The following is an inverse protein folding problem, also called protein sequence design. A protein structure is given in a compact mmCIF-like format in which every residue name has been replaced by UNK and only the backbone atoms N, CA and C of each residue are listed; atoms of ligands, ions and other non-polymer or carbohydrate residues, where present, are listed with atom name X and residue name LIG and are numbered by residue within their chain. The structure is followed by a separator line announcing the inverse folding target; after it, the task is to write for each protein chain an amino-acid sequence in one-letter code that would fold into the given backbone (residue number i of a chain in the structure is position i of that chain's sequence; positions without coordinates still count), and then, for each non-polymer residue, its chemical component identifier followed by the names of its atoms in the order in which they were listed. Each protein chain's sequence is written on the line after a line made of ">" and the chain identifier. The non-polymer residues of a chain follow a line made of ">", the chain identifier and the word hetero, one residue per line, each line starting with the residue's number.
data_IF_638174782632
#
_entry.id   IF_638174782632
#
_cell.length_a   1.000
_cell.length_b   1.000
_cell.length_c   1.000
_cell.angle_alpha   90.00
_cell.angle_beta   90.00
_cell.angle_gamma   90.00
#
_symmetry.space_group_name_H-M   'P 1'
#
loop_
_entity.id
_entity.type
_entity.pdbx_description
1 polymer ?
2 polymer ?
3 non-polymer ?
4 non-polymer ?
5 non-polymer ?
6 non-polymer ?
7 non-polymer ?
8 non-polymer ?
9 water ?
#
# COMPACT_ATOMS: atom_id res chain seq x y z
N UNK A 3 6.31 15.34 13.32
CA UNK A 3 5.25 14.72 12.53
C UNK A 3 5.52 14.91 11.04
N UNK A 4 6.47 14.16 10.50
CA UNK A 4 6.81 14.27 9.08
C UNK A 4 5.62 13.83 8.24
N UNK A 5 5.27 14.63 7.24
CA UNK A 5 4.20 14.23 6.34
C UNK A 5 4.79 14.19 4.94
N UNK A 6 4.20 13.37 4.07
CA UNK A 6 4.76 13.22 2.73
C UNK A 6 3.66 13.05 1.70
N UNK A 7 3.96 13.51 0.51
CA UNK A 7 3.13 13.28 -0.66
C UNK A 7 4.02 12.66 -1.73
N UNK A 8 3.54 11.58 -2.34
CA UNK A 8 4.23 10.92 -3.45
C UNK A 8 3.30 10.80 -4.64
N UNK A 9 3.79 11.15 -5.80
CA UNK A 9 3.26 10.65 -7.07
C UNK A 9 4.12 9.46 -7.46
N UNK A 10 3.48 8.34 -7.70
CA UNK A 10 4.18 7.16 -8.17
C UNK A 10 3.69 6.81 -9.56
N UNK A 11 4.60 6.25 -10.33
CA UNK A 11 4.30 5.71 -11.64
C UNK A 11 4.92 4.32 -11.73
N UNK A 12 4.17 3.37 -12.27
CA UNK A 12 4.67 2.04 -12.58
C UNK A 12 4.39 1.82 -14.06
N UNK A 13 5.41 1.48 -14.82
CA UNK A 13 5.08 1.03 -16.15
C UNK A 13 5.96 -0.14 -16.55
N UNK A 14 5.35 -1.06 -17.26
CA UNK A 14 5.98 -2.29 -17.68
C UNK A 14 5.97 -2.35 -19.19
N UNK A 15 7.14 -2.52 -19.79
CA UNK A 15 7.20 -2.84 -21.20
C UNK A 15 7.20 -4.35 -21.33
N UNK A 16 6.12 -4.90 -21.90
CA UNK A 16 6.06 -6.34 -22.15
C UNK A 16 6.92 -6.70 -23.34
N UNK A 17 6.98 -5.84 -24.34
CA UNK A 17 7.96 -5.96 -25.42
C UNK A 17 8.25 -4.56 -25.94
N UNK A 18 8.98 -4.49 -27.05
CA UNK A 18 9.57 -3.23 -27.47
C UNK A 18 8.52 -2.21 -27.88
N UNK A 19 7.33 -2.66 -28.25
CA UNK A 19 6.30 -1.74 -28.71
C UNK A 19 5.03 -1.78 -27.86
N UNK A 20 5.03 -2.42 -26.69
CA UNK A 20 3.79 -2.55 -25.92
C UNK A 20 4.10 -2.38 -24.43
N UNK A 21 3.46 -1.39 -23.81
CA UNK A 21 3.71 -1.10 -22.41
C UNK A 21 2.41 -0.77 -21.68
N UNK A 22 2.36 -1.13 -20.39
CA UNK A 22 1.29 -0.77 -19.48
C UNK A 22 1.77 0.28 -18.49
N UNK A 23 0.90 1.22 -18.17
CA UNK A 23 1.23 2.30 -17.27
C UNK A 23 0.20 2.44 -16.18
N UNK A 24 0.65 2.97 -15.04
CA UNK A 24 -0.22 3.11 -13.89
C UNK A 24 0.37 4.21 -13.02
N UNK A 25 -0.47 5.05 -12.46
CA UNK A 25 0.02 6.18 -11.68
C UNK A 25 -0.97 6.59 -10.63
N UNK A 26 -0.43 7.07 -9.50
CA UNK A 26 -1.27 7.45 -8.37
C UNK A 26 -0.55 8.44 -7.48
N UNK A 27 -1.33 9.11 -6.66
CA UNK A 27 -0.83 10.09 -5.71
C UNK A 27 -1.26 9.69 -4.32
N UNK A 28 -0.33 9.79 -3.38
CA UNK A 28 -0.45 9.21 -2.06
C UNK A 28 -0.07 10.28 -1.05
N UNK A 29 -1.01 10.63 -0.18
CA UNK A 29 -0.74 11.43 1.01
C UNK A 29 -0.40 10.45 2.13
N UNK A 30 0.87 10.41 2.52
CA UNK A 30 1.39 9.31 3.35
C UNK A 30 0.96 7.98 2.72
N UNK A 31 0.25 7.13 3.46
CA UNK A 31 -0.25 5.86 2.93
C UNK A 31 -1.65 5.97 2.37
N UNK A 32 -2.26 7.14 2.42
CA UNK A 32 -3.60 7.34 1.91
C UNK A 32 -3.52 7.65 0.42
N UNK A 33 -4.19 6.84 -0.40
CA UNK A 33 -4.26 7.20 -1.81
C UNK A 33 -5.22 8.37 -1.98
N UNK A 34 -4.73 9.46 -2.56
CA UNK A 34 -5.53 10.63 -2.84
C UNK A 34 -5.81 10.84 -4.32
N UNK A 35 -4.97 10.33 -5.21
CA UNK A 35 -5.19 10.54 -6.62
C UNK A 35 -4.91 9.25 -7.35
N UNK A 36 -5.67 9.03 -8.42
CA UNK A 36 -5.34 8.04 -9.42
C UNK A 36 -5.02 8.75 -10.73
N UNK A 37 -4.68 7.95 -11.74
CA UNK A 37 -4.45 8.48 -13.06
C UNK A 37 -5.31 7.72 -14.07
N UNK A 38 -6.01 8.43 -14.94
CA UNK A 38 -6.75 7.81 -16.03
C UNK A 38 -5.89 7.95 -17.28
N UNK A 39 -5.27 6.84 -17.69
CA UNK A 39 -4.44 6.83 -18.89
C UNK A 39 -5.26 7.18 -20.12
N UNK A 40 -6.46 6.60 -20.25
CA UNK A 40 -7.28 6.76 -21.45
C UNK A 40 -7.98 8.12 -21.54
N UNK A 41 -7.36 9.15 -20.97
CA UNK A 41 -7.77 10.54 -21.17
C UNK A 41 -6.62 11.39 -20.65
N UNK A 42 -5.67 10.72 -20.02
CA UNK A 42 -4.51 11.35 -19.43
C UNK A 42 -4.90 12.41 -18.42
N UNK A 43 -5.65 12.04 -17.39
CA UNK A 43 -6.15 13.03 -16.44
C UNK A 43 -6.10 12.49 -15.01
N UNK A 44 -6.16 13.41 -14.05
CA UNK A 44 -6.05 13.04 -12.65
C UNK A 44 -7.41 12.58 -12.15
N UNK A 45 -7.44 11.47 -11.41
CA UNK A 45 -8.62 11.04 -10.69
C UNK A 45 -8.52 11.54 -9.25
N UNK A 46 -9.37 12.46 -8.87
CA UNK A 46 -9.40 12.97 -7.51
C UNK A 46 -10.26 12.03 -6.68
N UNK A 47 -9.64 11.28 -5.77
CA UNK A 47 -10.31 10.23 -5.03
C UNK A 47 -11.20 10.74 -3.90
N UNK A 48 -10.95 11.95 -3.40
CA UNK A 48 -11.70 12.51 -2.29
C UNK A 48 -12.19 13.90 -2.66
N UNK A 49 -13.24 14.34 -1.97
CA UNK A 49 -13.73 15.70 -2.10
C UNK A 49 -12.59 16.72 -2.04
N UNK A 50 -11.60 16.48 -1.20
CA UNK A 50 -10.58 17.47 -0.92
C UNK A 50 -9.30 17.24 -1.71
N UNK A 51 -9.33 16.34 -2.70
CA UNK A 51 -8.09 16.00 -3.40
C UNK A 51 -7.54 17.15 -4.24
N UNK A 52 -8.32 18.20 -4.51
CA UNK A 52 -7.72 19.34 -5.19
C UNK A 52 -6.77 20.11 -4.27
N UNK A 53 -6.81 19.83 -2.97
CA UNK A 53 -5.90 20.40 -2.00
C UNK A 53 -5.49 21.84 -2.22
N UNK A 54 -6.46 22.75 -2.33
CA UNK A 54 -6.26 24.20 -2.37
C UNK A 54 -5.67 24.69 -3.68
N UNK A 55 -5.42 23.83 -4.66
CA UNK A 55 -4.96 24.28 -5.97
C UNK A 55 -6.16 24.64 -6.83
N UNK A 56 -5.97 25.65 -7.69
CA UNK A 56 -7.01 26.03 -8.64
C UNK A 56 -7.11 25.00 -9.76
N UNK A 57 -8.26 24.99 -10.44
CA UNK A 57 -8.41 24.15 -11.62
C UNK A 57 -7.34 24.46 -12.65
N UNK A 58 -6.88 25.71 -12.72
CA UNK A 58 -5.84 26.07 -13.68
C UNK A 58 -4.52 25.41 -13.34
N UNK A 59 -4.10 25.49 -12.06
CA UNK A 59 -2.85 24.85 -11.65
C UNK A 59 -2.93 23.34 -11.88
N UNK A 60 -4.08 22.73 -11.58
CA UNK A 60 -4.20 21.28 -11.69
C UNK A 60 -4.22 20.83 -13.15
N UNK A 61 -4.90 21.58 -14.03
CA UNK A 61 -4.87 21.23 -15.43
C UNK A 61 -3.51 21.50 -16.04
N UNK A 62 -2.80 22.52 -15.57
CA UNK A 62 -1.41 22.71 -15.95
C UNK A 62 -0.58 21.49 -15.58
N UNK A 63 -0.77 20.99 -14.35
CA UNK A 63 -0.08 19.77 -13.91
C UNK A 63 -0.43 18.59 -14.79
N UNK A 64 -1.71 18.42 -15.11
CA UNK A 64 -2.13 17.36 -16.02
C UNK A 64 -1.41 17.47 -17.36
N UNK A 65 -1.40 18.68 -17.93
CA UNK A 65 -0.70 18.89 -19.20
C UNK A 65 0.76 18.52 -19.06
N UNK A 66 1.36 18.90 -17.93
CA UNK A 66 2.75 18.58 -17.66
C UNK A 66 2.95 17.07 -17.65
N UNK A 67 2.06 16.36 -16.96
CA UNK A 67 2.18 14.90 -16.86
C UNK A 67 2.01 14.26 -18.22
N UNK A 68 1.11 14.80 -19.04
CA UNK A 68 0.91 14.24 -20.37
C UNK A 68 2.13 14.50 -21.26
N UNK A 69 2.65 15.73 -21.27
CA UNK A 69 3.89 16.01 -21.98
C UNK A 69 4.99 15.07 -21.51
N UNK A 70 5.02 14.79 -20.21
CA UNK A 70 6.01 13.90 -19.63
C UNK A 70 5.87 12.48 -20.15
N UNK A 71 4.65 11.95 -20.15
CA UNK A 71 4.42 10.59 -20.64
C UNK A 71 4.72 10.50 -22.14
N UNK A 72 4.36 11.53 -22.90
CA UNK A 72 4.65 11.56 -24.33
C UNK A 72 6.15 11.50 -24.58
N UNK A 73 6.90 12.41 -23.94
CA UNK A 73 8.35 12.38 -24.05
C UNK A 73 8.95 11.06 -23.58
N UNK A 74 8.39 10.49 -22.51
CA UNK A 74 8.88 9.24 -21.99
C UNK A 74 8.75 8.12 -23.02
N UNK A 75 7.57 7.97 -23.62
CA UNK A 75 7.40 6.89 -24.60
C UNK A 75 8.26 7.12 -25.83
N UNK A 76 8.29 8.35 -26.35
CA UNK A 76 9.12 8.66 -27.51
C UNK A 76 10.58 8.31 -27.26
N UNK A 77 11.10 8.68 -26.09
CA UNK A 77 12.51 8.42 -25.78
C UNK A 77 12.76 6.95 -25.52
N UNK A 78 11.83 6.26 -24.85
CA UNK A 78 12.02 4.83 -24.60
C UNK A 78 12.11 4.06 -25.90
N UNK A 79 11.30 4.46 -26.90
CA UNK A 79 11.43 3.80 -28.18
C UNK A 79 12.77 4.13 -28.83
N UNK A 80 13.07 5.42 -29.00
CA UNK A 80 14.28 5.81 -29.73
C UNK A 80 15.58 5.36 -29.08
N UNK A 81 15.57 4.94 -27.80
CA UNK A 81 16.81 4.50 -27.18
C UNK A 81 16.67 3.11 -26.54
N UNK A 82 15.62 2.37 -26.87
CA UNK A 82 15.51 0.99 -26.40
C UNK A 82 16.52 0.12 -27.14
N UNK A 83 17.15 -0.81 -26.41
CA UNK A 83 18.08 -1.75 -27.05
C UNK A 83 17.35 -2.64 -28.05
N UNK A 84 16.04 -2.80 -27.91
CA UNK A 84 15.14 -3.39 -28.91
C UNK A 84 15.29 -4.90 -28.98
N UNK A 85 16.34 -5.48 -28.41
CA UNK A 85 16.47 -6.93 -28.39
C UNK A 85 15.53 -7.54 -27.34
N UNK A 86 14.88 -8.65 -27.72
CA UNK A 86 13.89 -9.28 -26.86
C UNK A 86 14.47 -9.68 -25.50
N UNK A 87 15.79 -9.73 -25.40
CA UNK A 87 16.43 -10.11 -24.14
C UNK A 87 16.02 -9.17 -23.01
N UNK A 88 16.08 -7.87 -23.25
CA UNK A 88 15.79 -6.86 -22.24
C UNK A 88 14.30 -6.74 -21.91
N UNK A 89 13.40 -7.61 -22.39
CA UNK A 89 11.98 -7.56 -22.09
C UNK A 89 11.52 -8.87 -21.48
N UNK A 90 10.49 -8.83 -20.61
CA UNK A 90 9.75 -7.64 -20.14
C UNK A 90 10.54 -6.82 -19.11
N UNK A 91 10.35 -5.51 -18.98
CA UNK A 91 10.97 -4.79 -17.87
C UNK A 91 9.93 -3.86 -17.26
N UNK A 92 10.22 -3.43 -16.03
CA UNK A 92 9.29 -2.63 -15.25
C UNK A 92 10.03 -1.46 -14.61
N UNK A 93 9.52 -0.26 -14.81
CA UNK A 93 10.06 0.95 -14.24
C UNK A 93 9.10 1.44 -13.17
N UNK A 94 9.66 1.92 -12.06
CA UNK A 94 8.91 2.55 -11.00
C UNK A 94 9.50 3.93 -10.75
N UNK A 95 8.63 4.92 -10.66
CA UNK A 95 9.03 6.28 -10.35
C UNK A 95 8.29 6.67 -9.07
N UNK A 96 9.01 7.17 -8.09
CA UNK A 96 8.42 7.74 -6.89
C UNK A 96 8.97 9.15 -6.80
N UNK A 97 8.11 10.13 -7.01
CA UNK A 97 8.50 11.53 -6.94
C UNK A 97 7.61 12.21 -5.92
N UNK A 98 8.11 13.24 -5.27
CA UNK A 98 7.25 13.91 -4.31
C UNK A 98 8.07 14.69 -3.31
N UNK A 99 7.49 14.86 -2.13
CA UNK A 99 8.13 15.67 -1.11
C UNK A 99 7.75 15.20 0.28
N UNK A 100 8.63 15.51 1.21
CA UNK A 100 8.46 15.25 2.62
C UNK A 100 8.64 16.56 3.34
N UNK A 101 7.65 16.93 4.14
CA UNK A 101 7.69 18.12 4.96
C UNK A 101 8.08 17.70 6.37
N UNK A 102 9.18 18.26 6.85
CA UNK A 102 9.72 17.98 8.17
C UNK A 102 8.98 18.76 9.24
N UNK A 103 9.36 18.53 10.50
CA UNK A 103 8.71 19.16 11.64
C UNK A 103 8.73 20.68 11.53
N UNK A 104 9.91 21.27 11.34
CA UNK A 104 9.99 22.72 11.32
C UNK A 104 9.43 23.41 10.09
N UNK A 105 9.00 22.64 9.08
CA UNK A 105 8.53 23.21 7.83
C UNK A 105 9.53 23.08 6.69
N UNK A 106 10.68 22.50 6.93
CA UNK A 106 11.68 22.39 5.87
C UNK A 106 11.20 21.37 4.84
N UNK A 107 11.05 21.76 3.57
CA UNK A 107 10.67 20.78 2.56
C UNK A 107 11.88 20.01 2.08
N UNK A 108 11.63 18.76 1.74
CA UNK A 108 12.62 17.91 1.09
C UNK A 108 11.96 17.29 -0.13
N UNK A 109 12.55 17.48 -1.30
CA UNK A 109 12.04 16.87 -2.50
C UNK A 109 12.74 15.56 -2.81
N UNK A 110 12.05 14.68 -3.51
CA UNK A 110 12.70 13.47 -4.00
C UNK A 110 12.08 13.07 -5.32
N UNK A 111 12.89 12.35 -6.11
CA UNK A 111 12.48 11.80 -7.39
C UNK A 111 13.41 10.61 -7.60
N UNK A 112 12.93 9.43 -7.24
CA UNK A 112 13.68 8.19 -7.36
C UNK A 112 13.03 7.30 -8.41
N UNK A 113 13.87 6.54 -9.10
CA UNK A 113 13.43 5.64 -10.14
C UNK A 113 14.05 4.28 -9.88
N UNK A 114 13.28 3.23 -10.07
CA UNK A 114 13.75 1.87 -10.04
C UNK A 114 13.49 1.22 -11.40
N UNK A 115 14.34 0.27 -11.72
CA UNK A 115 14.26 -0.53 -12.94
C UNK A 115 14.34 -1.96 -12.47
N UNK A 116 13.32 -2.75 -12.83
CA UNK A 116 13.18 -4.14 -12.39
C UNK A 116 13.36 -4.25 -10.87
N UNK A 117 12.78 -3.30 -10.15
CA UNK A 117 12.78 -3.37 -8.71
C UNK A 117 14.10 -3.06 -8.06
N UNK A 118 15.07 -2.56 -8.82
CA UNK A 118 16.35 -2.11 -8.28
C UNK A 118 16.45 -0.60 -8.51
N UNK A 119 17.08 0.09 -7.56
CA UNK A 119 17.35 1.51 -7.77
C UNK A 119 18.02 1.72 -9.13
N UNK A 120 17.52 2.70 -9.86
CA UNK A 120 18.09 3.13 -11.12
C UNK A 120 18.78 4.49 -10.98
N UNK A 121 18.07 5.47 -10.44
CA UNK A 121 18.62 6.80 -10.32
C UNK A 121 17.69 7.65 -9.48
N UNK A 122 18.24 8.71 -8.90
CA UNK A 122 17.44 9.68 -8.20
C UNK A 122 17.85 11.07 -8.65
N UNK A 123 17.15 12.08 -8.17
CA UNK A 123 17.41 13.47 -8.53
C UNK A 123 17.88 14.19 -7.28
N UNK A 124 19.18 14.48 -7.18
CA UNK A 124 19.72 15.13 -6.01
C UNK A 124 20.16 16.55 -6.39
N UNK A 125 19.75 17.52 -5.57
CA UNK A 125 19.90 18.95 -5.83
C UNK A 125 19.39 19.30 -7.21
N UNK A 126 20.29 19.34 -8.19
CA UNK A 126 19.95 19.76 -9.53
C UNK A 126 20.43 18.77 -10.59
N UNK A 127 20.91 17.59 -10.19
CA UNK A 127 21.45 16.61 -11.13
C UNK A 127 20.87 15.22 -10.88
N UNK A 128 20.74 14.49 -11.98
CA UNK A 128 20.31 13.09 -11.97
C UNK A 128 21.48 12.22 -11.58
N UNK A 129 21.44 11.70 -10.36
CA UNK A 129 22.48 10.80 -9.84
C UNK A 129 22.13 9.38 -10.27
N UNK A 130 22.99 8.71 -11.04
CA UNK A 130 22.81 7.28 -11.26
C UNK A 130 23.02 6.52 -9.98
N UNK A 131 22.31 5.40 -9.85
CA UNK A 131 22.45 4.57 -8.66
C UNK A 131 23.82 3.88 -8.67
N UNK A 132 24.48 3.77 -7.50
CA UNK A 132 25.80 3.13 -7.43
C UNK A 132 25.78 1.66 -7.81
N UNK A 133 24.95 0.88 -7.10
CA UNK A 133 24.86 -0.54 -7.36
C UNK A 133 24.52 -0.88 -8.80
N UNK A 134 23.69 -0.05 -9.44
CA UNK A 134 23.42 -0.24 -10.85
C UNK A 134 24.63 0.15 -11.69
N UNK A 135 24.53 -0.04 -13.00
CA UNK A 135 25.64 0.24 -13.88
C UNK A 135 25.31 1.19 -15.01
N UNK A 136 25.48 0.70 -16.24
CA UNK A 136 25.51 1.58 -17.42
C UNK A 136 24.12 2.06 -17.82
N UNK A 137 23.07 1.31 -17.54
CA UNK A 137 21.73 1.82 -17.82
C UNK A 137 21.47 3.11 -17.03
N UNK A 138 21.77 3.08 -15.74
CA UNK A 138 21.63 4.26 -14.90
C UNK A 138 22.37 5.45 -15.49
N UNK A 139 23.65 5.25 -15.83
CA UNK A 139 24.45 6.33 -16.39
C UNK A 139 23.87 6.81 -17.73
N UNK A 140 23.40 5.90 -18.56
CA UNK A 140 22.81 6.31 -19.84
C UNK A 140 21.62 7.22 -19.60
N UNK A 141 20.69 6.78 -18.73
CA UNK A 141 19.48 7.56 -18.49
C UNK A 141 19.84 8.91 -17.88
N UNK A 142 20.80 8.91 -16.94
CA UNK A 142 21.22 10.16 -16.31
C UNK A 142 21.89 11.10 -17.30
N UNK A 143 22.66 10.55 -18.24
CA UNK A 143 23.28 11.39 -19.27
C UNK A 143 22.20 12.04 -20.12
N UNK A 144 21.20 11.26 -20.54
CA UNK A 144 20.10 11.84 -21.31
C UNK A 144 19.39 12.94 -20.51
N UNK A 145 19.15 12.73 -19.22
CA UNK A 145 18.38 13.68 -18.43
C UNK A 145 19.18 14.94 -18.08
N UNK A 146 20.49 14.80 -17.87
CA UNK A 146 21.33 15.91 -17.49
C UNK A 146 21.75 16.76 -18.70
N UNK A 147 21.91 16.13 -19.87
CA UNK A 147 22.49 16.80 -21.03
C UNK A 147 21.47 17.12 -22.10
N UNK A 148 20.75 16.13 -22.61
CA UNK A 148 19.93 16.33 -23.80
C UNK A 148 18.52 16.79 -23.49
N UNK A 149 18.29 17.48 -22.37
CA UNK A 149 16.99 18.03 -22.09
C UNK A 149 17.08 19.50 -21.75
N UNK A 150 15.91 20.12 -21.63
CA UNK A 150 15.81 21.53 -21.41
C UNK A 150 15.34 21.76 -19.98
N UNK A 151 14.17 22.35 -19.82
CA UNK A 151 13.59 22.52 -18.52
C UNK A 151 13.20 21.25 -17.81
N UNK A 152 13.38 20.07 -18.41
CA UNK A 152 12.98 18.82 -17.75
C UNK A 152 13.53 18.79 -16.33
N UNK A 153 14.84 18.94 -16.20
CA UNK A 153 15.48 18.88 -14.89
C UNK A 153 15.00 20.02 -13.98
N UNK A 154 14.88 21.23 -14.52
CA UNK A 154 14.46 22.37 -13.68
C UNK A 154 12.99 22.28 -13.29
N UNK A 155 12.15 21.78 -14.20
CA UNK A 155 10.75 21.55 -13.89
C UNK A 155 10.60 20.52 -12.79
N UNK A 156 11.32 19.41 -12.89
CA UNK A 156 11.33 18.44 -11.80
C UNK A 156 11.73 19.10 -10.48
N UNK A 157 12.76 19.96 -10.52
CA UNK A 157 13.20 20.64 -9.30
C UNK A 157 12.06 21.45 -8.69
N UNK A 158 11.45 22.35 -9.47
CA UNK A 158 10.38 23.19 -8.95
C UNK A 158 9.20 22.36 -8.47
N UNK A 159 8.84 21.32 -9.23
CA UNK A 159 7.74 20.43 -8.86
C UNK A 159 7.97 19.81 -7.49
N UNK A 160 9.15 19.21 -7.29
CA UNK A 160 9.31 18.47 -6.05
C UNK A 160 9.73 19.36 -4.88
N UNK A 161 10.27 20.55 -5.13
CA UNK A 161 10.79 21.42 -4.08
C UNK A 161 9.83 22.52 -3.68
N UNK A 162 9.00 22.98 -4.62
CA UNK A 162 8.07 24.07 -4.36
C UNK A 162 6.62 23.64 -4.55
N UNK A 163 6.25 23.15 -5.74
CA UNK A 163 4.86 22.76 -5.99
C UNK A 163 4.41 21.68 -5.02
N UNK A 164 5.23 20.67 -4.83
CA UNK A 164 4.79 19.52 -4.04
C UNK A 164 4.55 19.87 -2.58
N UNK A 165 5.44 20.57 -1.86
CA UNK A 165 5.09 20.90 -0.46
C UNK A 165 3.86 21.78 -0.36
N UNK A 166 3.72 22.72 -1.28
CA UNK A 166 2.54 23.56 -1.35
C UNK A 166 1.28 22.73 -1.48
N UNK A 167 1.28 21.79 -2.41
CA UNK A 167 0.11 20.94 -2.63
C UNK A 167 -0.11 20.00 -1.47
N UNK A 168 0.96 19.39 -0.96
CA UNK A 168 0.86 18.53 0.21
C UNK A 168 0.13 19.24 1.35
N UNK A 169 0.56 20.46 1.66
CA UNK A 169 -0.08 21.22 2.73
C UNK A 169 -1.51 21.55 2.39
N UNK A 170 -1.77 21.96 1.14
CA UNK A 170 -3.13 22.23 0.75
C UNK A 170 -4.01 21.01 0.94
N UNK A 171 -3.46 19.82 0.66
CA UNK A 171 -4.18 18.56 0.79
C UNK A 171 -4.54 18.28 2.22
N UNK A 172 -3.54 18.36 3.11
CA UNK A 172 -3.79 18.15 4.53
C UNK A 172 -4.83 19.11 5.04
N UNK A 173 -4.76 20.37 4.59
CA UNK A 173 -5.71 21.36 5.06
C UNK A 173 -7.10 21.05 4.56
N UNK A 174 -7.23 20.83 3.24
CA UNK A 174 -8.53 20.54 2.67
C UNK A 174 -9.07 19.22 3.22
N UNK A 175 -8.19 18.28 3.52
CA UNK A 175 -8.65 17.02 4.06
C UNK A 175 -8.60 16.98 5.58
N UNK A 176 -8.62 18.14 6.26
CA UNK A 176 -8.38 18.12 7.71
C UNK A 176 -9.40 17.26 8.44
N UNK A 177 -10.66 17.34 8.04
CA UNK A 177 -11.68 16.55 8.74
C UNK A 177 -11.51 15.06 8.46
N UNK A 178 -10.89 14.70 7.35
CA UNK A 178 -10.64 13.29 7.15
C UNK A 178 -9.36 12.84 7.85
N UNK A 179 -8.27 13.59 7.67
CA UNK A 179 -6.99 13.10 8.16
C UNK A 179 -6.89 13.21 9.67
N UNK A 180 -7.74 14.02 10.30
CA UNK A 180 -7.75 14.19 11.75
C UNK A 180 -8.88 13.41 12.42
N UNK A 181 -9.51 12.48 11.70
CA UNK A 181 -10.65 11.79 12.28
C UNK A 181 -10.17 10.70 13.25
N UNK A 182 -11.13 10.23 14.05
CA UNK A 182 -10.94 9.13 14.99
C UNK A 182 -12.00 8.09 14.70
N UNK A 183 -11.60 6.84 14.53
CA UNK A 183 -12.52 5.75 14.24
C UNK A 183 -12.31 4.66 15.28
N UNK A 184 -13.37 4.33 15.99
CA UNK A 184 -13.24 3.34 17.08
C UNK A 184 -13.05 1.95 16.49
N UNK A 185 -12.01 1.23 16.90
CA UNK A 185 -11.88 -0.18 16.48
C UNK A 185 -12.93 -1.02 17.17
N UNK A 186 -13.21 -2.18 16.60
CA UNK A 186 -13.85 -3.23 17.35
C UNK A 186 -12.86 -4.38 17.46
N UNK A 187 -13.04 -5.23 18.46
CA UNK A 187 -12.12 -6.34 18.69
C UNK A 187 -12.92 -7.62 18.84
N UNK A 188 -12.28 -8.73 18.49
CA UNK A 188 -12.90 -10.01 18.74
C UNK A 188 -11.80 -11.04 18.90
N UNK A 189 -12.14 -12.17 19.50
CA UNK A 189 -11.20 -13.24 19.75
C UNK A 189 -11.46 -14.37 18.78
N UNK A 190 -10.39 -15.06 18.40
CA UNK A 190 -10.54 -16.30 17.69
C UNK A 190 -9.39 -17.20 18.07
N UNK A 191 -9.52 -18.46 17.69
CA UNK A 191 -8.45 -19.43 17.79
C UNK A 191 -7.63 -19.39 16.51
N UNK A 192 -6.33 -19.28 16.63
CA UNK A 192 -5.43 -19.26 15.50
C UNK A 192 -4.88 -20.66 15.21
N UNK A 193 -3.92 -20.74 14.32
CA UNK A 193 -3.38 -22.07 13.97
C UNK A 193 -2.78 -22.69 15.22
N UNK A 194 -3.16 -23.93 15.46
CA UNK A 194 -2.70 -24.62 16.65
C UNK A 194 -1.17 -24.54 16.76
N UNK A 195 -0.63 -24.04 17.88
CA UNK A 195 0.83 -24.07 18.05
C UNK A 195 1.38 -25.45 18.26
N UNK A 196 0.54 -26.41 18.60
CA UNK A 196 0.99 -27.74 18.92
C UNK A 196 -0.04 -28.45 19.78
N UNK A 197 0.18 -29.74 20.00
CA UNK A 197 -0.73 -30.48 20.89
C UNK A 197 -0.74 -29.84 22.25
N UNK A 198 -1.92 -29.72 22.84
CA UNK A 198 -1.97 -29.13 24.16
C UNK A 198 -1.67 -27.66 24.18
N UNK A 199 -1.72 -26.99 23.03
CA UNK A 199 -1.42 -25.58 22.94
C UNK A 199 -2.47 -24.87 22.10
N UNK A 200 -2.69 -23.61 22.43
CA UNK A 200 -3.69 -22.80 21.76
C UNK A 200 -3.00 -21.55 21.25
N UNK A 201 -3.49 -21.04 20.13
CA UNK A 201 -3.09 -19.73 19.64
C UNK A 201 -4.31 -18.84 19.87
N UNK A 202 -4.19 -17.90 20.81
CA UNK A 202 -5.21 -16.92 21.07
C UNK A 202 -4.97 -15.76 20.12
N UNK A 203 -6.01 -15.35 19.44
CA UNK A 203 -5.91 -14.27 18.48
C UNK A 203 -6.89 -13.21 18.91
N UNK A 204 -6.40 -12.00 19.06
CA UNK A 204 -7.23 -10.85 19.31
C UNK A 204 -7.18 -9.98 18.07
N UNK A 205 -8.28 -9.88 17.37
CA UNK A 205 -8.42 -9.05 16.19
C UNK A 205 -8.91 -7.68 16.62
N UNK A 206 -8.23 -6.64 16.16
CA UNK A 206 -8.65 -5.25 16.35
C UNK A 206 -8.79 -4.67 14.97
N UNK A 207 -10.01 -4.35 14.58
CA UNK A 207 -10.27 -3.91 13.22
C UNK A 207 -11.06 -2.63 13.22
N UNK A 208 -10.72 -1.73 12.30
CA UNK A 208 -11.49 -0.52 12.10
C UNK A 208 -11.02 0.68 12.89
N UNK A 209 -9.77 0.71 13.33
CA UNK A 209 -9.29 1.89 14.04
C UNK A 209 -8.57 2.82 13.06
N UNK A 210 -8.67 4.12 13.35
CA UNK A 210 -7.90 5.16 12.70
C UNK A 210 -7.89 6.32 13.69
N UNK A 211 -6.75 6.98 13.92
CA UNK A 211 -5.45 6.81 13.27
C UNK A 211 -4.79 5.47 13.60
N UNK A 212 -3.63 5.27 13.01
CA UNK A 212 -2.91 4.01 13.07
C UNK A 212 -2.37 3.62 14.44
N UNK A 213 -1.88 4.55 15.29
CA UNK A 213 -1.33 4.13 16.59
C UNK A 213 -2.39 3.40 17.41
N UNK A 214 -2.04 2.21 17.85
CA UNK A 214 -2.98 1.39 18.60
C UNK A 214 -2.17 0.62 19.60
N UNK A 215 -2.79 0.26 20.72
CA UNK A 215 -2.14 -0.56 21.71
C UNK A 215 -2.99 -1.80 21.90
N UNK A 216 -2.40 -2.97 21.69
CA UNK A 216 -3.10 -4.22 21.91
C UNK A 216 -2.18 -5.15 22.66
N UNK A 217 -2.70 -5.74 23.73
CA UNK A 217 -1.90 -6.71 24.46
C UNK A 217 -2.81 -7.81 24.96
N UNK A 218 -2.28 -9.02 24.99
CA UNK A 218 -2.87 -10.03 25.85
C UNK A 218 -2.38 -9.81 27.28
N UNK A 219 -3.30 -9.98 28.24
CA UNK A 219 -3.12 -9.65 29.64
C UNK A 219 -3.65 -10.79 30.49
N UNK A 220 -3.08 -10.91 31.69
CA UNK A 220 -3.67 -11.69 32.77
C UNK A 220 -3.85 -10.68 33.90
N UNK A 221 -5.07 -10.21 34.07
CA UNK A 221 -5.27 -8.99 34.83
C UNK A 221 -4.41 -7.88 34.25
N UNK A 222 -3.49 -7.38 35.06
CA UNK A 222 -2.67 -6.22 34.73
C UNK A 222 -1.31 -6.61 34.19
N UNK A 223 -1.00 -7.89 34.19
CA UNK A 223 0.27 -8.42 33.70
C UNK A 223 0.20 -8.61 32.19
N UNK A 224 1.01 -7.85 31.46
CA UNK A 224 1.12 -8.03 30.02
C UNK A 224 1.81 -9.35 29.70
N UNK A 225 1.18 -10.15 28.86
CA UNK A 225 1.76 -11.44 28.47
C UNK A 225 2.94 -11.21 27.54
N UNK A 226 4.11 -11.74 27.91
CA UNK A 226 5.33 -11.46 27.17
C UNK A 226 5.31 -12.08 25.77
N UNK A 227 4.63 -13.20 25.59
CA UNK A 227 4.66 -13.89 24.30
C UNK A 227 3.85 -13.23 23.21
N UNK A 228 3.06 -12.21 23.54
CA UNK A 228 2.21 -11.55 22.55
C UNK A 228 3.02 -11.13 21.33
N UNK A 229 2.50 -11.48 20.16
CA UNK A 229 3.06 -11.04 18.89
C UNK A 229 2.03 -10.15 18.20
N UNK A 230 2.48 -9.00 17.74
CA UNK A 230 1.67 -8.08 16.97
C UNK A 230 1.91 -8.36 15.49
N UNK A 231 0.85 -8.66 14.76
CA UNK A 231 0.97 -8.76 13.32
C UNK A 231 1.24 -7.39 12.73
N UNK A 232 1.38 -7.37 11.41
CA UNK A 232 1.44 -6.10 10.71
C UNK A 232 0.13 -5.35 10.88
N UNK A 233 0.21 -4.04 11.02
CA UNK A 233 -1.02 -3.25 10.93
C UNK A 233 -1.42 -3.18 9.46
N UNK A 234 -2.51 -3.83 9.12
CA UNK A 234 -3.02 -4.08 7.78
C UNK A 234 -4.11 -3.09 7.43
N UNK A 235 -4.22 -2.69 6.17
CA UNK A 235 -5.25 -1.72 5.80
C UNK A 235 -6.60 -2.40 5.70
N UNK A 236 -7.63 -1.69 6.12
CA UNK A 236 -8.99 -2.01 5.73
C UNK A 236 -9.39 -1.12 4.57
N UNK A 237 -10.49 -1.48 3.93
CA UNK A 237 -11.14 -0.55 3.02
C UNK A 237 -11.71 0.63 3.81
N UNK A 238 -11.73 1.80 3.16
CA UNK A 238 -12.22 3.03 3.74
C UNK A 238 -11.34 3.52 4.89
N UNK A 239 -10.06 3.21 4.83
CA UNK A 239 -9.09 3.98 5.57
C UNK A 239 -9.00 3.67 7.04
N UNK A 240 -9.37 2.47 7.47
CA UNK A 240 -9.02 2.08 8.81
C UNK A 240 -8.02 0.94 8.75
N UNK A 241 -7.60 0.51 9.93
CA UNK A 241 -6.51 -0.43 10.06
C UNK A 241 -6.97 -1.67 10.80
N UNK A 242 -6.18 -2.71 10.66
CA UNK A 242 -6.50 -3.99 11.26
C UNK A 242 -5.23 -4.52 11.86
N UNK A 243 -5.34 -5.16 13.02
CA UNK A 243 -4.20 -5.72 13.70
C UNK A 243 -4.61 -7.00 14.40
N UNK A 244 -3.80 -8.04 14.27
CA UNK A 244 -3.95 -9.25 15.05
C UNK A 244 -2.87 -9.25 16.12
N UNK A 245 -3.27 -9.46 17.36
CA UNK A 245 -2.33 -9.73 18.43
C UNK A 245 -2.52 -11.17 18.86
N UNK A 246 -1.46 -11.94 18.83
CA UNK A 246 -1.62 -13.36 19.05
C UNK A 246 -0.75 -13.79 20.21
N UNK A 247 -1.16 -14.88 20.83
CA UNK A 247 -0.41 -15.43 21.94
C UNK A 247 -0.56 -16.94 21.88
N UNK A 248 0.54 -17.66 21.86
CA UNK A 248 0.48 -19.10 22.07
C UNK A 248 0.50 -19.37 23.57
N UNK A 249 -0.39 -20.26 24.04
CA UNK A 249 -0.46 -20.62 25.46
C UNK A 249 -0.71 -22.12 25.61
N UNK A 250 -0.23 -22.69 26.70
CA UNK A 250 -0.62 -24.05 27.05
C UNK A 250 -2.13 -24.13 27.24
N UNK A 251 -2.70 -25.24 26.77
CA UNK A 251 -3.99 -25.70 27.24
C UNK A 251 -3.99 -25.76 28.77
N UNK A 252 -5.02 -25.16 29.36
CA UNK A 252 -5.06 -25.03 30.80
C UNK A 252 -4.45 -23.75 31.34
N UNK A 253 -3.72 -22.99 30.51
CA UNK A 253 -3.24 -21.68 30.91
C UNK A 253 -3.93 -20.55 30.16
N UNK A 254 -4.88 -20.88 29.28
CA UNK A 254 -5.60 -19.86 28.53
C UNK A 254 -6.62 -19.13 29.40
N UNK A 255 -7.24 -19.85 30.33
CA UNK A 255 -8.28 -19.25 31.16
C UNK A 255 -7.72 -18.08 31.92
N UNK A 256 -8.50 -17.02 32.00
CA UNK A 256 -8.07 -15.81 32.65
C UNK A 256 -7.45 -14.78 31.73
N UNK A 257 -6.93 -15.19 30.57
CA UNK A 257 -6.28 -14.25 29.67
C UNK A 257 -7.31 -13.39 28.96
N UNK A 258 -6.94 -12.15 28.72
CA UNK A 258 -7.81 -11.19 28.06
C UNK A 258 -7.01 -10.36 27.07
N UNK A 259 -7.69 -9.93 26.05
CA UNK A 259 -7.14 -8.99 25.11
C UNK A 259 -7.56 -7.59 25.53
N UNK A 260 -6.59 -6.68 25.62
CA UNK A 260 -6.81 -5.28 25.99
C UNK A 260 -6.40 -4.38 24.84
N UNK A 261 -7.31 -3.50 24.44
CA UNK A 261 -7.11 -2.63 23.31
C UNK A 261 -7.25 -1.19 23.80
N UNK A 262 -6.21 -0.41 23.58
CA UNK A 262 -6.24 1.03 23.78
C UNK A 262 -6.12 1.74 22.44
N UNK A 263 -6.90 2.80 22.28
CA UNK A 263 -6.81 3.58 21.07
C UNK A 263 -7.29 4.99 21.39
N UNK A 264 -6.72 5.96 20.66
CA UNK A 264 -7.09 7.35 20.91
C UNK A 264 -8.58 7.56 20.82
N UNK A 265 -9.26 6.80 19.95
CA UNK A 265 -10.70 6.95 19.79
C UNK A 265 -11.50 6.40 20.96
N UNK A 266 -10.89 5.57 21.82
CA UNK A 266 -11.65 4.91 22.89
C UNK A 266 -11.77 5.76 24.14
N UNK A 267 -10.96 6.81 24.26
CA UNK A 267 -11.06 7.79 25.35
C UNK A 267 -11.10 7.10 26.73
N UNK A 268 -10.00 6.41 27.03
CA UNK A 268 -9.84 5.77 28.31
C UNK A 268 -10.52 4.43 28.43
N UNK A 269 -11.61 4.23 27.69
CA UNK A 269 -12.43 3.02 27.81
C UNK A 269 -11.80 1.92 26.94
N UNK A 270 -10.82 1.23 27.50
CA UNK A 270 -10.15 0.17 26.77
C UNK A 270 -11.14 -0.94 26.43
N UNK A 271 -10.92 -1.59 25.30
CA UNK A 271 -11.67 -2.81 25.00
C UNK A 271 -11.01 -3.98 25.71
N UNK A 272 -11.81 -4.76 26.40
CA UNK A 272 -11.32 -5.93 27.12
C UNK A 272 -12.17 -7.11 26.70
N UNK A 273 -11.51 -8.16 26.22
CA UNK A 273 -12.21 -9.37 25.82
C UNK A 273 -11.52 -10.52 26.51
N UNK A 274 -12.29 -11.32 27.23
CA UNK A 274 -11.72 -12.48 27.89
C UNK A 274 -11.79 -13.70 27.00
N UNK A 275 -10.69 -14.45 26.96
CA UNK A 275 -10.68 -15.69 26.21
C UNK A 275 -11.60 -16.71 26.85
N UNK A 276 -12.48 -17.32 26.04
CA UNK A 276 -13.44 -18.31 26.50
C UNK A 276 -13.13 -19.73 26.00
N UNK A 277 -13.42 -20.04 24.74
CA UNK A 277 -13.06 -21.35 24.18
C UNK A 277 -13.72 -22.61 24.74
N UNK A 278 -14.32 -22.54 25.94
CA UNK A 278 -14.90 -23.73 26.58
C UNK A 278 -15.89 -23.28 27.67
N UNK A 279 -17.12 -23.00 27.26
CA UNK A 279 -18.17 -22.43 28.12
C UNK A 279 -17.64 -21.22 28.88
N UNK B 3 15.89 -8.99 -9.34
CA UNK B 3 15.09 -8.85 -8.11
C UNK B 3 13.64 -9.32 -8.35
N UNK B 4 13.34 -10.53 -7.91
CA UNK B 4 11.99 -11.09 -8.01
C UNK B 4 11.57 -11.58 -6.63
N UNK B 5 10.54 -10.95 -6.07
CA UNK B 5 10.11 -11.19 -4.70
C UNK B 5 8.70 -11.79 -4.67
N UNK B 6 8.50 -12.67 -3.78
CA UNK B 6 7.27 -13.42 -3.91
C UNK B 6 6.16 -12.80 -3.05
N UNK B 7 4.91 -12.90 -3.50
CA UNK B 7 3.83 -12.20 -2.78
C UNK B 7 3.55 -12.83 -1.43
N UNK B 8 3.47 -11.99 -0.42
CA UNK B 8 2.91 -12.35 0.88
C UNK B 8 1.40 -12.06 0.86
N UNK B 9 0.63 -13.01 1.37
CA UNK B 9 -0.82 -12.95 1.30
C UNK B 9 -1.37 -12.99 2.71
N UNK B 10 -2.15 -11.98 3.08
CA UNK B 10 -2.81 -11.97 4.38
C UNK B 10 -4.30 -11.76 4.18
N UNK B 11 -5.09 -12.65 4.74
CA UNK B 11 -6.54 -12.66 4.56
C UNK B 11 -7.16 -12.39 5.91
N UNK B 12 -8.09 -11.47 5.95
CA UNK B 12 -8.67 -11.06 7.22
C UNK B 12 -10.03 -10.47 6.94
N UNK B 13 -10.93 -10.61 7.88
CA UNK B 13 -12.22 -9.98 7.73
C UNK B 13 -12.24 -8.64 8.46
N UNK B 14 -13.07 -7.73 7.96
CA UNK B 14 -13.24 -6.43 8.59
C UNK B 14 -13.91 -6.54 9.95
N UNK B 15 -14.81 -7.52 10.11
CA UNK B 15 -15.64 -7.72 11.27
C UNK B 15 -15.58 -9.18 11.67
N UNK B 16 -15.92 -9.51 12.93
CA UNK B 16 -15.99 -10.92 13.32
C UNK B 16 -16.92 -11.70 12.40
N UNK B 17 -16.50 -12.91 12.03
CA UNK B 17 -17.36 -13.79 11.25
C UNK B 17 -18.65 -14.05 12.01
N UNK B 18 -19.74 -13.41 11.60
CA UNK B 18 -21.08 -13.77 12.04
C UNK B 18 -21.79 -14.42 10.87
N UNK B 19 -22.34 -15.60 11.08
CA UNK B 19 -23.07 -16.27 10.02
C UNK B 19 -24.35 -15.50 9.71
N UNK B 20 -24.53 -15.12 8.45
CA UNK B 20 -25.70 -14.37 8.03
C UNK B 20 -25.61 -12.88 8.20
N UNK B 21 -24.46 -12.33 8.59
CA UNK B 21 -24.27 -10.91 8.77
C UNK B 21 -23.25 -10.41 7.75
N UNK B 22 -23.55 -9.29 7.10
CA UNK B 22 -22.63 -8.75 6.10
C UNK B 22 -21.30 -8.36 6.74
N UNK B 23 -20.24 -8.47 5.94
CA UNK B 23 -18.85 -8.38 6.37
C UNK B 23 -18.02 -8.02 5.15
N UNK B 24 -16.72 -7.78 5.37
CA UNK B 24 -15.76 -7.58 4.30
C UNK B 24 -14.60 -8.54 4.45
N UNK B 25 -14.27 -9.23 3.37
CA UNK B 25 -13.09 -10.06 3.31
C UNK B 25 -12.01 -9.24 2.63
N UNK B 26 -10.91 -9.04 3.34
CA UNK B 26 -9.71 -8.38 2.86
C UNK B 26 -8.66 -9.42 2.51
N UNK B 27 -7.94 -9.17 1.43
CA UNK B 27 -6.71 -9.87 1.09
C UNK B 27 -5.65 -8.82 0.79
N UNK B 28 -4.63 -8.75 1.63
CA UNK B 28 -3.53 -7.83 1.46
C UNK B 28 -2.36 -8.62 0.92
N UNK B 29 -1.91 -8.29 -0.29
CA UNK B 29 -0.83 -8.98 -0.97
C UNK B 29 0.33 -7.99 -1.14
N UNK B 30 1.48 -8.32 -0.58
CA UNK B 30 2.54 -7.33 -0.49
C UNK B 30 3.89 -7.97 -0.72
N UNK B 31 4.91 -7.13 -0.90
CA UNK B 31 6.26 -7.64 -1.07
C UNK B 31 6.52 -8.39 -2.36
N UNK B 32 5.72 -8.19 -3.40
CA UNK B 32 5.98 -8.92 -4.64
C UNK B 32 6.63 -8.00 -5.66
N UNK B 33 7.34 -8.63 -6.60
CA UNK B 33 7.96 -7.97 -7.73
C UNK B 33 8.22 -9.04 -8.77
N UNK B 34 7.97 -8.80 -10.06
CA UNK B 34 7.36 -7.62 -10.69
C UNK B 34 5.87 -7.48 -10.40
N UNK B 35 5.24 -6.40 -10.85
CA UNK B 35 3.88 -6.10 -10.42
C UNK B 35 2.85 -7.00 -11.08
N UNK B 36 3.21 -7.67 -12.17
CA UNK B 36 2.33 -8.62 -12.83
C UNK B 36 1.84 -9.64 -11.82
N UNK B 37 0.52 -9.76 -11.67
CA UNK B 37 0.05 -10.63 -10.61
C UNK B 37 -1.40 -10.95 -10.90
N UNK B 38 -1.87 -12.09 -10.44
CA UNK B 38 -3.27 -12.46 -10.51
C UNK B 38 -3.73 -12.66 -9.07
N UNK B 39 -4.50 -11.74 -8.54
CA UNK B 39 -5.11 -11.90 -7.22
C UNK B 39 -6.60 -12.05 -7.42
N UNK B 40 -7.16 -13.11 -6.87
CA UNK B 40 -8.58 -13.33 -6.88
C UNK B 40 -9.03 -13.66 -5.47
N UNK B 41 -10.16 -13.10 -5.07
CA UNK B 41 -10.88 -13.63 -3.93
C UNK B 41 -11.78 -14.74 -4.43
N UNK B 42 -11.81 -15.85 -3.70
CA UNK B 42 -12.57 -17.04 -4.05
C UNK B 42 -13.67 -17.29 -3.04
N UNK B 43 -14.84 -17.67 -3.54
CA UNK B 43 -15.92 -18.26 -2.76
C UNK B 43 -16.08 -19.71 -3.22
N UNK B 44 -15.81 -20.65 -2.32
CA UNK B 44 -15.90 -22.07 -2.62
C UNK B 44 -15.04 -22.42 -3.83
N UNK B 45 -13.82 -21.89 -3.85
CA UNK B 45 -12.89 -22.10 -4.94
C UNK B 45 -13.24 -21.41 -6.23
N UNK B 46 -14.33 -20.66 -6.28
CA UNK B 46 -14.73 -19.94 -7.49
C UNK B 46 -14.44 -18.46 -7.31
N UNK B 47 -13.97 -17.82 -8.38
CA UNK B 47 -13.55 -16.44 -8.29
C UNK B 47 -14.74 -15.53 -8.03
N UNK B 48 -14.52 -14.55 -7.17
CA UNK B 48 -15.53 -13.53 -6.86
C UNK B 48 -15.30 -12.34 -7.79
N UNK B 49 -16.33 -12.00 -8.56
CA UNK B 49 -16.20 -10.88 -9.48
C UNK B 49 -16.27 -9.53 -8.76
N UNK B 50 -17.16 -9.43 -7.77
CA UNK B 50 -17.45 -8.17 -7.09
C UNK B 50 -16.40 -7.92 -6.01
N UNK B 51 -15.20 -7.59 -6.46
CA UNK B 51 -14.10 -7.23 -5.58
C UNK B 51 -13.64 -5.83 -5.92
N UNK B 52 -12.97 -5.22 -4.98
CA UNK B 52 -12.28 -3.95 -5.13
C UNK B 52 -10.83 -4.17 -4.79
N UNK B 53 -9.97 -3.33 -5.35
CA UNK B 53 -8.57 -3.42 -5.01
C UNK B 53 -7.98 -2.04 -5.06
N UNK B 54 -6.95 -1.83 -4.25
CA UNK B 54 -6.25 -0.57 -4.28
C UNK B 54 -5.47 -0.46 -5.58
N UNK B 55 -5.12 0.77 -5.93
CA UNK B 55 -4.22 0.93 -7.05
C UNK B 55 -2.88 0.37 -6.66
N UNK B 56 -2.17 -0.13 -7.66
CA UNK B 56 -0.83 -0.61 -7.44
C UNK B 56 -0.02 0.43 -6.70
N UNK B 57 0.65 -0.02 -5.66
CA UNK B 57 1.58 0.85 -4.96
C UNK B 57 2.79 0.01 -4.57
N UNK B 58 3.81 0.67 -4.04
CA UNK B 58 5.00 -0.07 -3.66
C UNK B 58 5.67 0.61 -2.47
N UNK B 59 6.51 -0.14 -1.78
CA UNK B 59 7.19 0.33 -0.59
C UNK B 59 8.54 0.94 -0.96
N UNK B 60 9.34 1.28 0.06
CA UNK B 60 10.66 1.84 -0.19
C UNK B 60 11.58 0.87 -0.90
N UNK B 61 11.42 -0.43 -0.65
CA UNK B 61 12.26 -1.39 -1.34
C UNK B 61 11.77 -1.68 -2.75
N UNK B 62 10.73 -0.99 -3.21
CA UNK B 62 10.15 -1.07 -4.56
C UNK B 62 9.22 -2.26 -4.72
N UNK B 63 9.07 -3.12 -3.71
CA UNK B 63 8.13 -4.22 -3.84
C UNK B 63 6.71 -3.71 -3.73
N UNK B 64 5.80 -4.40 -4.41
CA UNK B 64 4.45 -3.91 -4.61
C UNK B 64 3.50 -4.44 -3.55
N UNK B 65 2.42 -3.72 -3.37
CA UNK B 65 1.37 -4.22 -2.50
C UNK B 65 0.03 -3.77 -3.03
N UNK B 66 -0.97 -4.63 -2.81
CA UNK B 66 -2.36 -4.43 -3.19
C UNK B 66 -3.23 -4.86 -2.04
N UNK B 67 -4.24 -4.05 -1.74
CA UNK B 67 -5.34 -4.48 -0.89
C UNK B 67 -6.54 -4.84 -1.76
N UNK B 68 -7.07 -6.04 -1.57
CA UNK B 68 -8.31 -6.51 -2.14
C UNK B 68 -9.36 -6.62 -1.04
N UNK B 69 -10.60 -6.38 -1.42
CA UNK B 69 -11.68 -6.60 -0.47
C UNK B 69 -12.95 -6.82 -1.25
N UNK B 70 -13.81 -7.63 -0.67
CA UNK B 70 -15.13 -7.89 -1.22
C UNK B 70 -16.10 -7.96 -0.05
N UNK B 71 -17.28 -7.39 -0.24
CA UNK B 71 -18.33 -7.49 0.74
C UNK B 71 -18.96 -8.86 0.63
N UNK B 72 -19.07 -9.58 1.74
CA UNK B 72 -19.63 -10.92 1.69
C UNK B 72 -20.48 -11.17 2.92
N UNK B 73 -21.25 -12.25 2.89
CA UNK B 73 -22.02 -12.71 4.04
C UNK B 73 -21.57 -14.12 4.32
N UNK B 74 -20.79 -14.36 5.37
CA UNK B 74 -20.31 -15.71 5.64
C UNK B 74 -21.43 -16.59 6.17
N UNK B 75 -21.45 -17.83 5.69
CA UNK B 75 -22.32 -18.88 6.21
C UNK B 75 -21.45 -20.09 6.51
N UNK B 76 -22.03 -21.04 7.25
CA UNK B 76 -21.27 -22.19 7.72
C UNK B 76 -20.68 -22.98 6.56
N UNK B 77 -21.46 -23.15 5.48
CA UNK B 77 -21.04 -24.01 4.38
C UNK B 77 -20.06 -23.35 3.42
N UNK B 78 -19.84 -22.03 3.52
CA UNK B 78 -19.09 -21.28 2.52
C UNK B 78 -17.65 -21.09 2.96
N UNK B 79 -16.72 -21.53 2.14
CA UNK B 79 -15.30 -21.29 2.39
C UNK B 79 -14.82 -20.18 1.45
N UNK B 80 -14.09 -19.23 2.01
CA UNK B 80 -13.55 -18.10 1.28
C UNK B 80 -12.04 -18.15 1.30
N UNK B 81 -11.43 -17.64 0.24
CA UNK B 81 -9.99 -17.72 0.12
C UNK B 81 -9.49 -16.55 -0.73
N UNK B 82 -8.19 -16.36 -0.69
CA UNK B 82 -7.49 -15.43 -1.55
C UNK B 82 -6.46 -16.22 -2.33
N UNK B 83 -6.49 -16.13 -3.66
CA UNK B 83 -5.62 -16.90 -4.53
C UNK B 83 -4.74 -15.94 -5.30
N UNK B 84 -3.44 -16.17 -5.25
CA UNK B 84 -2.46 -15.32 -5.90
C UNK B 84 -1.62 -16.18 -6.82
N UNK B 85 -1.57 -15.79 -8.09
CA UNK B 85 -0.61 -16.34 -9.03
C UNK B 85 0.40 -15.26 -9.35
N UNK B 86 1.66 -15.67 -9.41
CA UNK B 86 2.73 -14.73 -9.65
C UNK B 86 3.84 -15.49 -10.37
N UNK B 87 4.69 -14.73 -11.06
CA UNK B 87 5.73 -15.40 -11.83
C UNK B 87 6.71 -16.09 -10.90
N UNK B 88 6.83 -15.63 -9.66
CA UNK B 88 7.66 -16.26 -8.64
C UNK B 88 7.04 -17.50 -8.03
N UNK B 89 5.79 -17.81 -8.36
CA UNK B 89 5.09 -18.95 -7.78
C UNK B 89 5.04 -20.07 -8.80
N UNK B 90 5.41 -21.27 -8.37
CA UNK B 90 5.30 -22.47 -9.20
C UNK B 90 3.86 -22.87 -9.44
N UNK B 91 2.96 -22.48 -8.52
CA UNK B 91 1.54 -22.84 -8.51
C UNK B 91 0.81 -21.70 -7.86
N UNK B 92 -0.45 -21.45 -8.21
CA UNK B 92 -1.23 -20.43 -7.51
C UNK B 92 -1.33 -20.75 -6.02
N UNK B 93 -0.99 -19.77 -5.20
CA UNK B 93 -1.06 -19.89 -3.76
C UNK B 93 -2.46 -19.48 -3.30
N UNK B 94 -3.07 -20.31 -2.46
CA UNK B 94 -4.42 -20.07 -1.96
C UNK B 94 -4.34 -20.01 -0.44
N UNK B 95 -4.72 -18.88 0.13
CA UNK B 95 -4.80 -18.67 1.57
C UNK B 95 -6.27 -18.59 1.95
N UNK B 96 -6.72 -19.50 2.81
CA UNK B 96 -8.11 -19.51 3.24
C UNK B 96 -8.34 -18.52 4.38
N UNK B 97 -9.59 -18.17 4.56
CA UNK B 97 -10.00 -17.31 5.66
C UNK B 97 -10.63 -18.16 6.75
N UNK B 98 -10.40 -17.75 8.01
CA UNK B 98 -10.94 -18.41 9.21
C UNK B 98 -12.40 -18.05 9.50
#
# INVERSE_FOLDING_TARGET
>A
SQEHVSFHVIQIFSFVNQSWARGQGSGWLDELQTHGWDSESGTIIFLHQWSKGQFSNEELSDLELLFRFYLFGLTREIQDHASQDYSKYPFEVQVKAGCELHSGGSPEGFFQVAFNGLDLLSFQQTTWVPSPGCGSLAQSVCHLLNHQYEGVTETVYNLIRSTCPRFLLGLLDAGKMYVHRQVRPEAWLSSGPSPGPGRLQLVCHVSGFYPKPVWVMWMRGEQEQQGTQLGDILPNANGTWYLRATLDVADGEAAGLSCRVKHSSLEGQDIILYWRGSLVP
>B
AAIQRTPKIQVYSRHPAENGKSNFLNCYVSGFHPSDIEVDLLKNGERIEKVEHSDLSFSKDWSFYLLYYTEFTPTEKDEYACRVNHVTLSQPKIVKWDRDM
#
